data_IF_384118816888
#
_entry.id   IF_384118816888
#
_cell.length_a   1.000
_cell.length_b   1.000
_cell.length_c   1.000
_cell.angle_alpha   90.00
_cell.angle_beta   90.00
_cell.angle_gamma   90.00
#
_symmetry.space_group_name_H-M   'P 1'
#
loop_
_entity.id
_entity.type
_entity.pdbx_description
1 polymer ?
#
# COMPACT_ATOMS: atom_id res chain seq x y z
N UNK A 1 10.46 21.11 7.37
CA UNK A 1 10.47 21.86 8.47
C UNK A 1 9.70 21.44 9.38
N UNK A 2 9.08 20.28 9.78
CA UNK A 2 8.90 19.22 10.81
C UNK A 2 9.78 18.94 11.33
N UNK A 3 11.10 18.04 11.06
CA UNK A 3 12.45 17.60 11.27
C UNK A 3 12.91 18.95 11.71
N UNK A 4 12.93 20.42 11.23
CA UNK A 4 14.14 21.33 11.98
C UNK A 4 13.15 21.62 12.99
N UNK A 5 11.80 21.58 12.77
CA UNK A 5 11.02 22.29 14.46
C UNK A 5 10.93 20.89 15.57
N UNK A 6 12.16 20.06 15.21
CA UNK A 6 11.96 19.13 16.44
C UNK A 6 11.51 17.89 16.21
N UNK A 7 10.73 17.17 15.23
CA UNK A 7 10.37 16.20 15.53
C UNK A 7 11.01 15.18 15.63
N UNK A 8 11.05 13.90 16.13
CA UNK A 8 11.29 12.78 16.53
C UNK A 8 11.21 11.79 15.78
N UNK A 9 10.17 11.83 14.83
CA UNK A 9 9.05 10.71 14.33
C UNK A 9 8.09 10.95 12.88
N UNK A 10 8.47 10.79 11.80
CA UNK A 10 7.51 10.85 10.58
C UNK A 10 6.31 9.94 11.03
N UNK A 11 4.96 10.73 10.81
CA UNK A 11 4.02 9.76 11.49
C UNK A 11 2.91 9.95 9.70
N UNK A 12 2.91 9.05 8.45
CA UNK A 12 2.07 9.51 7.33
C UNK A 12 1.19 8.51 7.89
N UNK A 13 -0.35 9.05 8.27
CA UNK A 13 -1.62 8.36 8.75
C UNK A 13 -2.81 9.30 7.86
N UNK A 14 -3.82 8.42 8.17
CA UNK A 14 -4.68 8.64 7.47
C UNK A 14 -5.01 7.93 5.78
N UNK A 15 -4.30 7.21 5.99
CA UNK A 15 -3.69 6.51 4.76
C UNK A 15 -4.68 5.99 3.55
N UNK A 16 -5.69 6.59 2.41
CA UNK A 16 -6.93 6.32 2.04
C UNK A 16 -6.29 5.55 0.57
N UNK A 17 -5.39 6.20 0.35
CA UNK A 17 -4.79 5.87 -1.20
C UNK A 17 -2.89 5.72 -0.98
N UNK A 18 -2.71 4.51 -1.41
CA UNK A 18 -0.98 3.94 -1.18
C UNK A 18 -0.01 4.50 -2.02
N UNK A 19 -0.86 4.91 -3.43
CA UNK A 19 -0.17 5.88 -4.55
C UNK A 19 0.49 7.15 -3.63
N UNK A 20 -0.43 7.50 -3.14
CA UNK A 20 -0.25 9.08 -2.60
C UNK A 20 0.51 8.73 -1.19
N UNK A 21 0.62 7.43 -0.52
CA UNK A 21 1.23 7.57 0.67
C UNK A 21 3.10 7.03 0.04
N UNK A 22 3.13 6.56 -0.78
CA UNK A 22 3.93 6.21 -1.13
C UNK A 22 4.95 7.19 -1.96
N UNK A 23 4.00 8.89 -1.95
CA UNK A 23 4.89 9.76 -2.53
C UNK A 23 5.74 10.30 -1.31
N UNK A 24 4.65 10.25 -0.18
CA UNK A 24 5.65 10.99 0.94
C UNK A 24 6.42 10.07 1.92
N UNK A 25 6.87 8.84 1.74
CA UNK A 25 7.52 7.74 1.75
C UNK A 25 8.97 8.02 0.76
N UNK A 26 8.27 8.59 -0.74
CA UNK A 26 9.34 8.57 -1.03
C UNK A 26 10.22 10.16 -1.08
N UNK A 27 9.64 10.74 -0.49
CA UNK A 27 10.05 12.11 -0.45
C UNK A 27 10.59 12.55 0.94
N UNK A 28 10.31 11.83 2.27
CA UNK A 28 10.41 11.69 3.13
C UNK A 28 11.87 10.53 3.05
N UNK A 29 11.95 10.00 2.40
CA UNK A 29 13.57 8.97 2.06
C UNK A 29 14.62 9.85 1.44
N UNK A 30 13.79 10.56 0.71
CA UNK A 30 15.02 11.55 -0.52
C UNK A 30 15.24 12.35 0.56
N UNK A 31 14.51 12.87 1.60
CA UNK A 31 14.98 14.44 2.42
C UNK A 31 16.20 13.83 3.28
N UNK A 32 16.07 12.56 3.59
CA UNK A 32 16.59 11.67 4.61
C UNK A 32 17.92 11.53 4.16
N UNK A 33 17.77 10.96 2.58
CA UNK A 33 19.59 11.22 2.19
C UNK A 33 19.89 12.13 2.07
N UNK A 34 19.07 13.33 1.45
CA UNK A 34 19.79 14.69 0.87
C UNK A 34 20.43 15.74 2.25
N UNK A 35 19.93 15.28 3.62
CA UNK A 35 20.06 15.91 4.19
C UNK A 35 21.22 15.23 5.93
N UNK A 36 21.63 14.03 5.32
CA UNK A 36 22.21 13.22 6.39
C UNK A 36 21.07 12.64 7.86
N UNK A 37 20.21 13.31 7.68
CA UNK A 37 19.10 13.14 8.86
C UNK A 37 18.44 11.93 8.82
N UNK A 38 18.26 10.83 9.64
CA UNK A 38 16.99 9.66 9.32
C UNK A 38 16.17 9.69 10.71
N UNK A 39 14.96 9.43 10.58
CA UNK A 39 13.83 9.66 11.89
C UNK A 39 12.72 7.93 11.67
N UNK A 40 12.73 7.71 12.57
CA UNK A 40 11.32 6.56 12.28
C UNK A 40 10.34 7.12 11.84
N UNK A 41 9.94 5.80 11.01
CA UNK A 41 8.74 6.40 9.81
C UNK A 41 7.59 5.31 10.74
N UNK A 42 6.12 5.92 10.75
CA UNK A 42 5.19 5.15 11.05
C UNK A 42 4.11 5.35 10.54
N UNK A 43 3.42 4.58 10.19
CA UNK A 43 2.55 4.29 8.92
C UNK A 43 1.15 4.27 9.25
N UNK A 44 -0.14 4.56 9.11
CA UNK A 44 -1.28 4.36 9.64
C UNK A 44 -2.12 4.58 8.24
N UNK A 45 -3.11 3.35 8.19
CA UNK A 45 -3.88 3.64 6.96
C UNK A 45 -5.52 3.56 7.41
N UNK A 46 -6.45 3.93 6.76
CA UNK A 46 -7.87 4.25 7.37
C UNK A 46 -9.15 3.01 6.26
N UNK A 47 -9.52 3.14 7.03
CA UNK A 47 -10.57 2.16 6.53
C UNK A 47 -11.77 2.47 6.46
N UNK A 48 -12.67 3.03 5.47
CA UNK A 48 -14.26 4.43 5.64
C UNK A 48 -15.11 3.60 5.82
N UNK A 49 -15.05 2.01 5.96
CA UNK A 49 -16.54 1.57 6.11
C UNK A 49 -16.11 0.24 6.49
N UNK A 50 -16.89 -1.24 6.64
CA UNK A 50 -17.71 -2.32 7.05
C UNK A 50 -16.82 -3.25 5.65
N UNK A 51 -16.30 -2.54 4.55
CA UNK A 51 -15.75 -3.92 3.62
C UNK A 51 -14.41 -3.81 4.05
N UNK A 52 -13.90 -3.58 4.49
CA UNK A 52 -12.36 -3.76 5.51
C UNK A 52 -11.30 -3.12 3.89
N UNK A 53 -11.93 -2.32 3.55
CA UNK A 53 -10.37 -2.08 2.19
C UNK A 53 -10.62 -0.15 2.34
N UNK A 54 -9.21 0.04 1.68
CA UNK A 54 -8.72 1.79 1.54
C UNK A 54 -10.26 2.31 0.90
N UNK A 55 -10.25 3.33 1.03
CA UNK A 55 -11.27 4.55 0.15
C UNK A 55 -10.73 4.02 -1.52
N UNK A 56 -9.48 3.86 -1.94
CA UNK A 56 -9.42 3.33 -3.38
C UNK A 56 -9.59 1.95 -3.74
N UNK A 57 -9.69 0.93 -2.43
CA UNK A 57 -10.14 -0.60 -2.67
C UNK A 57 -8.83 -1.12 -2.37
N UNK A 58 -8.11 -1.21 -1.66
CA UNK A 58 -7.29 -2.24 -1.35
C UNK A 58 -7.49 -2.67 -0.25
N UNK A 59 -7.73 -4.02 0.13
CA UNK A 59 -7.16 -5.11 1.20
C UNK A 59 -6.34 -4.57 1.96
N UNK A 60 -6.19 -5.16 3.56
CA UNK A 60 -5.55 -4.41 4.96
C UNK A 60 -4.16 -5.05 4.54
N UNK A 61 -4.61 -6.54 3.69
CA UNK A 61 -3.06 -6.94 3.03
C UNK A 61 -2.31 -6.27 2.04
N UNK A 62 -2.98 -5.56 0.60
CA UNK A 62 -2.60 -4.99 -0.15
C UNK A 62 -2.14 -3.87 0.13
N UNK A 63 -2.79 -3.13 1.05
CA UNK A 63 -2.08 -1.99 1.94
C UNK A 63 -0.96 -1.83 2.50
N UNK A 64 -0.84 -3.14 3.10
CA UNK A 64 0.89 -3.70 3.93
C UNK A 64 1.88 -3.70 2.53
N UNK A 65 1.40 -4.69 1.91
CA UNK A 65 2.39 -5.21 0.83
C UNK A 65 3.06 -3.72 0.06
N UNK A 66 1.73 -2.73 0.12
CA UNK A 66 2.13 -1.80 -1.00
C UNK A 66 3.20 -0.84 -0.14
N UNK A 67 2.97 -0.66 1.28
CA UNK A 67 3.88 0.12 1.96
C UNK A 67 5.11 -0.15 2.52
N UNK A 68 5.28 -1.89 2.84
CA UNK A 68 5.92 -2.57 3.49
C UNK A 68 7.87 -2.16 3.27
N UNK A 69 7.95 -1.28 2.18
CA UNK A 69 9.35 -1.06 1.88
C UNK A 69 9.77 0.16 2.26
N UNK A 70 9.10 0.93 3.03
CA UNK A 70 9.35 2.22 3.69
C UNK A 70 9.78 1.25 5.25
N UNK A 71 10.29 0.15 5.15
CA UNK A 71 10.62 -0.34 6.65
C UNK A 71 10.23 0.68 7.57
N UNK A 72 8.67 1.06 8.37
CA UNK A 72 8.22 1.66 9.05
C UNK A 72 8.56 0.90 10.52
N UNK A 73 8.77 1.63 11.33
CA UNK A 73 8.36 1.10 12.97
C UNK A 73 7.96 0.58 13.43
N UNK A 74 6.47 1.35 12.96
CA UNK A 74 5.15 0.42 12.79
C UNK A 74 4.08 0.58 11.89
N UNK A 75 3.19 -0.01 11.57
CA UNK A 75 1.94 0.35 10.57
C UNK A 75 0.68 0.10 11.56
N UNK A 76 -0.42 0.83 11.36
CA UNK A 76 -1.17 1.15 11.76
C UNK A 76 -2.78 1.57 11.28
N UNK A 77 -3.98 1.31 11.91
CA UNK A 77 -4.94 1.86 11.03
C UNK A 77 -5.77 2.91 12.15
N UNK A 78 -5.99 4.73 11.73
CA UNK A 78 -6.76 5.31 12.44
C UNK A 78 -8.06 5.66 11.61
N UNK A 79 -8.69 6.54 12.50
CA UNK A 79 -9.78 7.11 12.09
C UNK A 79 -10.91 6.35 11.20
N UNK A 80 -11.97 7.40 10.10
CA UNK A 80 -13.04 6.53 10.33
C UNK A 80 -14.03 5.52 10.95
N UNK A 81 -13.30 4.31 11.38
CA UNK A 81 -14.47 3.67 12.19
C UNK A 81 -14.36 3.79 13.74
N UNK A 82 -14.76 3.08 14.57
CA UNK A 82 -15.13 2.68 15.96
C UNK A 82 -14.08 1.96 16.52
N UNK A 83 -13.98 1.61 17.75
CA UNK A 83 -12.68 0.40 18.17
C UNK A 83 -13.36 -1.27 17.53
N UNK A 84 -14.87 -1.29 17.82
CA UNK A 84 -15.51 -2.45 17.56
C UNK A 84 -15.38 -3.17 15.61
N UNK A 85 -15.42 -1.97 15.08
CA UNK A 85 -15.87 -2.01 13.59
C UNK A 85 -14.13 -2.10 13.34
N UNK A 86 -13.31 -1.44 13.89
CA UNK A 86 -11.75 -1.59 13.24
C UNK A 86 -10.94 -2.97 13.90
N UNK A 87 -11.37 -3.99 14.62
CA UNK A 87 -10.74 -4.80 15.45
C UNK A 87 -10.50 -6.04 14.79
N UNK A 88 -11.46 -6.08 13.11
CA UNK A 88 -10.61 -7.75 12.28
C UNK A 88 -9.56 -7.30 11.48
N UNK A 89 -9.69 -5.44 11.20
CA UNK A 89 -8.48 -5.27 10.08
C UNK A 89 -7.57 -4.94 11.22
N UNK A 90 -6.98 -4.64 12.48
CA UNK A 90 -5.94 -4.51 13.60
C UNK A 90 -5.61 -6.32 13.89
N UNK A 91 -6.42 -6.94 13.84
CA UNK A 91 -6.39 -8.18 14.00
C UNK A 91 -5.29 -9.15 12.72
N UNK A 92 -6.00 -8.25 11.51
CA UNK A 92 -5.38 -8.79 10.15
C UNK A 92 -3.86 -8.33 10.64
N UNK A 93 -3.69 -7.07 10.50
CA UNK A 93 -2.27 -6.59 10.42
C UNK A 93 -1.54 -7.14 11.60
N UNK A 94 -2.17 -7.54 12.60
CA UNK A 94 -1.10 -8.30 13.42
C UNK A 94 -0.44 -9.62 13.33
N UNK A 95 -1.24 -9.97 12.81
CA UNK A 95 -0.56 -11.61 12.02
C UNK A 95 -0.02 -11.67 10.72
N UNK A 96 -0.03 -9.94 9.44
CA UNK A 96 0.85 -10.45 8.46
C UNK A 96 1.99 -9.30 8.71
N UNK A 97 1.86 -8.35 10.11
CA UNK A 97 3.18 -7.69 9.83
C UNK A 97 4.62 -7.99 10.69
N UNK A 98 5.39 -7.56 10.31
CA UNK A 98 6.92 -8.12 11.12
C UNK A 98 7.30 -6.87 11.54
N UNK A 99 6.52 -5.78 11.86
CA UNK A 99 7.04 -4.48 12.83
C UNK A 99 5.79 -4.25 14.08
N UNK A 100 5.78 -3.21 14.51
CA UNK A 100 4.51 -2.82 15.78
C UNK A 100 3.61 -2.54 15.26
N UNK A 101 2.25 -3.01 15.90
CA UNK A 101 0.81 -2.43 15.32
C UNK A 101 0.67 -1.51 15.92
N UNK A 102 0.12 -0.07 15.31
CA UNK A 102 -0.67 0.73 16.71
C UNK A 102 -1.82 0.84 15.68
N UNK A 103 -3.42 1.29 16.77
CA UNK A 103 -3.81 1.65 16.56
C UNK A 103 -5.38 3.03 17.28
N UNK A 104 -5.47 3.58 16.19
CA UNK A 104 -6.37 4.89 16.91
C UNK A 104 -7.49 4.93 16.05
N UNK A 105 -8.59 4.30 16.69
CA UNK A 105 -9.61 4.22 16.09
C UNK A 105 -10.68 5.96 16.71
N UNK A 106 -11.71 5.94 16.44
CA UNK A 106 -12.67 7.03 16.59
C UNK A 106 -13.26 6.71 17.97
N UNK A 107 -13.79 7.62 18.86
CA UNK A 107 -14.98 7.53 19.79
C UNK A 107 -16.24 7.29 19.07
N UNK A 108 -16.29 5.94 18.50
CA UNK A 108 -17.75 5.86 17.60
C UNK A 108 -17.67 5.93 16.45
N UNK A 109 -18.31 6.03 15.65
CA UNK A 109 -18.67 6.38 14.47
C UNK A 109 -19.77 7.85 14.94
N UNK A 110 -19.57 8.54 13.56
CA UNK A 110 -20.56 9.88 13.85
C UNK A 110 -21.38 9.92 13.66
N UNK A 111 -22.54 10.52 14.71
CA UNK A 111 -23.57 10.83 14.93
C UNK A 111 -24.44 11.44 13.74
N UNK A 112 -26.16 11.47 13.78
CA UNK A 112 -26.88 12.72 12.81
C UNK A 112 -25.92 14.06 12.55
N UNK A 113 -25.74 14.62 13.93
CA UNK A 113 -24.67 15.79 13.75
C UNK A 113 -23.47 15.70 13.89
N UNK A 114 -22.78 14.73 13.45
CA UNK A 114 -21.77 14.70 13.89
C UNK A 114 -20.68 14.81 15.00
N UNK A 115 -21.43 14.79 15.68
CA UNK A 115 -20.79 14.71 16.75
C UNK A 115 -20.39 12.75 16.95
N UNK A 116 -19.90 12.33 18.56
CA UNK A 116 -18.90 11.28 18.60
C UNK A 116 -19.83 11.08 20.01
N UNK A 117 -20.23 9.64 20.28
CA UNK A 117 -21.13 9.44 21.61
C UNK A 117 -20.93 8.11 22.33
N UNK A 118 -19.38 7.63 21.79
CA UNK A 118 -18.42 6.66 22.46
C UNK A 118 -17.90 6.88 23.85
N UNK A 119 -18.46 6.12 25.00
CA UNK A 119 -17.79 7.00 26.19
C UNK A 119 -16.62 6.43 26.22
N UNK A 120 -15.49 6.88 27.43
CA UNK A 120 -14.08 6.52 27.39
C UNK A 120 -14.49 5.31 28.45
N UNK A 121 -15.08 4.39 28.68
CA UNK A 121 -15.69 3.21 29.49
C UNK A 121 -15.70 2.40 28.34
N UNK A 122 -16.43 2.70 27.53
CA UNK A 122 -16.53 2.20 26.54
C UNK A 122 -15.70 1.48 25.64
N UNK A 123 -14.78 2.60 24.94
CA UNK A 123 -13.68 2.74 24.48
C UNK A 123 -12.57 2.02 24.26
N UNK A 124 -12.30 2.15 25.93
CA UNK A 124 -11.28 1.48 26.89
C UNK A 124 -11.29 -0.18 26.63
N UNK A 125 -13.05 -0.73 26.88
CA UNK A 125 -12.90 -2.28 27.19
C UNK A 125 -13.06 -2.23 26.13
N UNK A 126 -13.05 -2.04 24.38
CA UNK A 126 -12.78 -2.34 23.25
C UNK A 126 -10.83 -2.53 23.18
N UNK A 127 -10.34 -1.56 23.38
CA UNK A 127 -9.08 -1.72 23.04
C UNK A 127 -8.29 -2.43 24.05
N UNK A 128 -8.89 -2.57 25.22
CA UNK A 128 -8.66 -3.45 26.05
C UNK A 128 -8.24 -5.18 25.79
N UNK A 129 -9.51 -5.32 24.82
CA UNK A 129 -9.67 -7.00 24.44
C UNK A 129 -8.72 -6.78 23.48
N UNK A 130 -8.41 -5.72 22.49
CA UNK A 130 -7.57 -5.49 21.03
C UNK A 130 -5.35 -6.17 22.21
N UNK A 131 -5.50 -5.60 23.20
CA UNK A 131 -4.46 -5.76 24.04
C UNK A 131 -3.99 -7.13 24.52
N UNK A 132 -5.06 -7.71 24.71
CA UNK A 132 -5.46 -8.72 25.92
C UNK A 132 -5.11 -10.10 24.70
N UNK A 133 -5.60 -9.99 23.08
CA UNK A 133 -5.52 -10.93 22.34
C UNK A 133 -4.31 -10.60 21.68
N UNK A 134 -3.47 -9.70 22.46
CA UNK A 134 -2.09 -9.15 21.59
C UNK A 134 -1.75 -9.25 19.98
N UNK A 135 -3.22 -7.88 20.06
CA UNK A 135 -2.89 -7.38 18.44
C UNK A 135 -1.92 -6.17 18.54
N UNK A 136 -1.93 -5.37 19.53
CA UNK A 136 -1.38 -3.85 19.67
C UNK A 136 -0.24 -4.04 20.20
N UNK A 137 0.85 -2.89 20.01
CA UNK A 137 1.78 -2.17 20.35
C UNK A 137 1.58 -0.82 20.89
N UNK A 138 1.16 -0.15 19.83
CA UNK A 138 0.84 1.28 20.65
C UNK A 138 -0.63 1.75 20.23
N UNK A 139 -1.45 2.26 20.97
CA UNK A 139 -2.89 2.86 21.06
C UNK A 139 -2.81 4.00 21.56
N UNK A 140 -3.84 4.48 20.90
CA UNK A 140 -4.46 6.28 20.80
C UNK A 140 -5.97 6.12 20.94
N UNK A 141 -6.31 7.26 20.32
CA UNK A 141 -7.50 7.85 19.63
C UNK A 141 -7.52 8.99 18.52
N UNK A 142 -8.77 8.69 17.98
CA UNK A 142 -8.68 9.96 16.34
C UNK A 142 -9.65 10.77 16.95
N UNK A 143 -11.09 10.47 15.91
CA UNK A 143 -12.25 11.69 16.44
C UNK A 143 -13.08 11.68 17.61
N UNK A 144 -12.92 12.70 17.71
CA UNK A 144 -14.00 12.43 19.22
C UNK A 144 -13.60 11.80 20.01
N UNK A 145 -12.21 11.23 20.44
CA UNK A 145 -11.65 11.45 21.64
C UNK A 145 -11.20 12.27 22.53
N UNK A 146 -11.11 12.81 23.59
CA UNK A 146 -10.88 13.70 24.51
C UNK A 146 -9.87 13.13 25.87
N UNK A 147 -9.29 13.92 26.26
CA UNK A 147 -8.40 13.84 27.13
C UNK A 147 -8.68 12.37 28.35
N UNK A 148 -9.94 12.13 28.51
CA UNK A 148 -10.71 11.48 29.38
C UNK A 148 -10.60 9.81 28.67
N UNK A 149 -10.65 9.82 27.52
CA UNK A 149 -10.80 8.99 26.54
C UNK A 149 -9.40 7.95 26.85
N UNK A 150 -8.26 8.87 26.65
CA UNK A 150 -6.80 8.39 26.46
C UNK A 150 -6.01 8.38 27.78
N UNK A 151 -7.08 9.07 29.15
CA UNK A 151 -6.51 8.48 30.35
C UNK A 151 -6.82 7.16 30.62
N UNK A 152 -8.01 6.84 30.34
CA UNK A 152 -8.88 5.85 30.54
C UNK A 152 -8.00 4.27 29.93
N UNK A 153 -7.53 4.53 28.32
CA UNK A 153 -6.50 3.87 27.85
C UNK A 153 -5.78 3.16 28.54
N UNK A 154 -5.18 4.34 28.89
CA UNK A 154 -3.25 4.83 28.89
C UNK A 154 -3.62 3.84 30.60
N UNK A 155 -5.13 4.17 31.47
CA UNK A 155 -4.73 3.32 32.85
C UNK A 155 -4.85 1.53 32.29
N UNK A 156 -5.72 1.45 31.50
CA UNK A 156 -5.76 0.17 31.05
C UNK A 156 -4.54 -0.63 30.68
N UNK A 157 -4.17 0.22 29.82
CA UNK A 157 -2.62 -0.56 29.36
C UNK A 157 -1.62 -1.15 29.95
N UNK A 158 -1.60 0.01 31.08
CA UNK A 158 -0.36 -0.71 32.04
C UNK A 158 -0.33 -1.69 33.01
N UNK A 159 -1.61 -2.48 32.63
CA UNK A 159 -1.13 -3.49 33.04
C UNK A 159 -1.13 -5.60 32.02
N UNK A 160 -1.34 -4.75 30.53
CA UNK A 160 -1.45 -5.12 29.39
C UNK A 160 0.17 -5.88 28.74
N UNK A 161 0.16 -6.69 28.49
CA UNK A 161 1.41 -7.63 27.45
C UNK A 161 2.00 -6.58 25.85
N UNK A 162 2.97 -5.87 25.78
CA UNK A 162 2.22 -5.60 24.16
C UNK A 162 2.29 -6.75 23.47
N UNK A 163 1.97 -6.57 22.05
CA UNK A 163 2.23 -7.92 21.15
C UNK A 163 3.47 -8.25 20.83
N UNK A 164 3.39 -9.70 20.55
CA UNK A 164 4.62 -10.44 20.12
C UNK A 164 5.03 -9.80 18.73
N UNK A 165 5.76 -9.35 18.01
CA UNK A 165 6.18 -9.62 16.86
C UNK A 165 6.30 -10.61 16.31
N UNK A 166 5.50 -11.21 15.35
CA UNK A 166 5.42 -12.54 14.26
C UNK A 166 6.83 -12.83 13.67
N UNK A 167 7.80 -13.93 13.18
CA UNK A 167 8.49 -14.14 12.44
C UNK A 167 7.60 -14.50 11.17
N UNK A 168 7.93 -13.41 10.28
CA UNK A 168 7.10 -13.52 8.78
C UNK A 168 8.31 -13.99 7.69
N UNK A 169 7.52 -15.21 7.37
CA UNK A 169 8.59 -16.47 6.37
C UNK A 169 9.04 -15.12 4.93
N UNK A 170 10.02 -15.24 4.71
CA UNK A 170 10.21 -14.74 3.51
C UNK A 170 9.86 -15.42 2.71
N UNK A 171 8.84 -14.25 1.21
CA UNK A 171 8.42 -14.47 0.57
C UNK A 171 8.44 -13.30 -0.38
N UNK A 172 8.01 -13.32 -1.74
CA UNK A 172 7.30 -12.24 -2.90
C UNK A 172 6.34 -11.93 -2.66
N UNK A 173 5.85 -10.66 -1.98
CA UNK A 173 4.58 -10.00 -1.80
C UNK A 173 4.34 -8.80 -2.52
N UNK A 174 3.31 -9.10 -3.12
CA UNK A 174 3.33 -8.03 -4.52
C UNK A 174 1.71 -7.37 -4.13
N UNK A 175 1.00 -6.52 -4.51
CA UNK A 175 -0.57 -6.27 -4.84
C UNK A 175 -0.73 -5.22 -5.75
N UNK A 176 -2.08 -5.53 -6.15
CA UNK A 176 -3.14 -4.28 -6.70
C UNK A 176 -4.39 -4.26 -5.64
N UNK A 177 -5.15 -4.06 -5.97
CA UNK A 177 -6.67 -4.20 -4.83
C UNK A 177 -6.23 -5.33 -4.17
N UNK A 178 -5.40 -6.35 -4.36
CA UNK A 178 -6.12 -7.66 -3.59
C UNK A 178 -4.25 -7.86 -3.45
N UNK A 179 -3.57 -9.04 -2.70
CA UNK A 179 -2.46 -9.43 -2.20
C UNK A 179 -1.85 -10.55 -2.77
N UNK A 180 -1.32 -10.07 -3.19
CA UNK A 180 -0.25 -12.08 -4.22
C UNK A 180 0.33 -12.11 -2.87
N UNK A 181 0.68 -13.06 -2.86
CA UNK A 181 1.83 -13.95 -1.99
C UNK A 181 2.77 -15.05 -2.57
N UNK A 182 3.55 -15.17 -2.99
CA UNK A 182 4.64 -16.03 -4.10
C UNK A 182 5.62 -16.69 -2.73
N UNK A 183 5.58 -17.77 -2.36
CA UNK A 183 6.12 -18.53 -1.30
C UNK A 183 6.70 -19.86 -1.90
N UNK A 184 7.42 -20.94 -1.19
CA UNK A 184 7.77 -22.20 -1.47
C UNK A 184 6.72 -23.05 -1.87
N UNK A 185 5.55 -22.61 -1.15
CA UNK A 185 4.34 -23.28 -1.14
C UNK A 185 3.00 -22.93 -2.58
N UNK A 186 3.62 -21.94 -2.81
CA UNK A 186 2.96 -21.53 -4.03
C UNK A 186 2.82 -22.46 -5.01
N UNK A 187 1.56 -22.76 -6.13
CA UNK A 187 1.48 -23.54 -7.09
C UNK A 187 2.12 -22.74 -8.27
N UNK A 188 2.03 -23.11 -9.75
CA UNK A 188 2.56 -22.39 -10.71
C UNK A 188 2.06 -20.92 -10.70
N UNK A 189 2.39 -19.59 -10.81
CA UNK A 189 2.00 -18.50 -11.32
C UNK A 189 1.78 -18.00 -12.93
N UNK A 190 0.77 -17.28 -12.99
CA UNK A 190 0.13 -17.04 -13.74
C UNK A 190 0.56 -15.44 -14.36
N UNK A 191 1.74 -15.65 -15.32
CA UNK A 191 1.59 -13.87 -15.57
C UNK A 191 1.28 -13.91 -17.25
N UNK A 192 0.43 -12.80 -17.18
CA UNK A 192 -0.18 -12.40 -18.46
C UNK A 192 0.23 -11.67 -19.21
N UNK A 193 1.22 -12.03 -20.45
CA UNK A 193 1.42 -11.10 -21.21
C UNK A 193 1.05 -10.40 -23.02
N UNK A 194 -0.08 -10.09 -22.85
CA UNK A 194 -0.97 -9.99 -23.70
C UNK A 194 -1.28 -8.42 -23.83
N UNK A 195 -0.83 -7.30 -22.71
CA UNK A 195 -0.68 -6.21 -22.75
C UNK A 195 1.09 -5.63 -22.78
N UNK A 196 1.63 -6.52 -23.77
CA UNK A 196 2.81 -6.16 -24.59
C UNK A 196 3.01 -5.96 -26.00
N UNK A 197 3.46 -4.73 -26.09
CA UNK A 197 3.25 -4.16 -27.95
C UNK A 197 3.92 -5.31 -28.30
N UNK A 198 5.14 -5.97 -27.95
CA UNK A 198 6.19 -6.84 -28.83
C UNK A 198 5.90 -7.81 -28.57
N UNK A 199 4.99 -8.46 -27.83
CA UNK A 199 4.36 -9.80 -27.57
C UNK A 199 3.20 -10.03 -28.57
N UNK A 200 2.28 -8.82 -28.26
CA UNK A 200 0.69 -8.87 -28.71
C UNK A 200 0.86 -7.95 -29.81
N UNK A 201 0.37 -8.68 -31.44
CA UNK A 201 0.23 -7.94 -32.32
C UNK A 201 -1.75 -7.12 -32.18
N UNK A 202 -2.62 -7.56 -31.62
CA UNK A 202 -3.78 -6.89 -30.94
C UNK A 202 -3.55 -5.78 -30.45
N UNK A 203 -2.86 -5.98 -29.27
CA UNK A 203 -2.70 -5.08 -28.26
C UNK A 203 -1.47 -3.94 -29.04
N UNK A 204 -0.65 -4.26 -30.00
CA UNK A 204 0.16 -3.33 -30.21
C UNK A 204 -0.81 -2.60 -31.42
N UNK A 205 -1.54 -3.05 -32.29
CA UNK A 205 -2.42 -2.41 -32.53
C UNK A 205 -3.34 -1.19 -32.35
N UNK A 206 -3.89 -1.49 -31.32
CA UNK A 206 -4.94 -1.20 -30.35
C UNK A 206 -4.59 0.16 -29.76
N UNK A 207 -3.53 0.33 -29.23
CA UNK A 207 -2.50 0.82 -28.96
C UNK A 207 -2.20 2.59 -29.63
N UNK A 208 -1.56 1.64 -30.72
CA UNK A 208 -0.93 2.69 -32.14
C UNK A 208 -1.78 3.32 -32.63
N UNK A 209 -3.01 3.26 -32.85
CA UNK A 209 -4.40 3.61 -33.44
C UNK A 209 -5.00 4.62 -32.09
N UNK A 210 -4.71 4.09 -30.88
CA UNK A 210 -5.10 5.13 -29.83
C UNK A 210 -6.34 4.61 -29.11
N UNK A 211 -7.25 2.99 -29.54
CA UNK A 211 -7.90 2.58 -28.71
C UNK A 211 -8.07 1.75 -27.83
N UNK A 212 -7.48 2.77 -26.24
CA UNK A 212 -7.25 2.65 -25.21
C UNK A 212 -8.28 1.71 -24.56
N UNK A 213 -9.54 1.53 -25.04
CA UNK A 213 -10.89 1.46 -23.65
C UNK A 213 -10.32 -0.31 -24.28
N UNK A 214 -10.54 -0.87 -25.84
CA UNK A 214 -10.57 -2.21 -26.34
C UNK A 214 -8.77 -2.02 -26.00
N UNK A 215 -8.35 -1.75 -25.52
CA UNK A 215 -6.77 -2.48 -25.16
C UNK A 215 -6.74 -2.66 -23.47
N UNK A 216 -7.74 -2.05 -22.85
CA UNK A 216 -8.15 -2.50 -21.79
C UNK A 216 -9.22 -4.13 -21.60
N UNK A 217 -9.79 -4.07 -22.72
CA UNK A 217 -10.80 -5.37 -22.73
C UNK A 217 -9.39 -6.49 -22.65
N UNK A 218 -8.43 -6.35 -23.34
CA UNK A 218 -7.37 -7.41 -23.69
C UNK A 218 -6.58 -7.58 -22.11
N UNK A 219 -6.29 -6.69 -21.32
CA UNK A 219 -6.00 -6.87 -19.57
C UNK A 219 -7.10 -7.42 -19.03
N UNK A 220 -8.22 -7.11 -18.81
CA UNK A 220 -9.50 -7.69 -18.46
C UNK A 220 -9.72 -9.23 -18.96
N UNK A 221 -9.60 -9.53 -20.21
CA UNK A 221 -9.14 -11.04 -20.82
C UNK A 221 -8.43 -11.72 -20.04
N UNK A 222 -7.21 -11.17 -19.82
CA UNK A 222 -6.13 -12.03 -19.46
C UNK A 222 -6.47 -11.90 -17.93
N UNK A 223 -6.61 -11.36 -16.87
CA UNK A 223 -7.15 -11.49 -15.50
C UNK A 223 -8.24 -12.37 -15.52
N UNK A 224 -9.31 -12.04 -16.29
CA UNK A 224 -10.44 -13.60 -16.22
C UNK A 224 -10.35 -14.70 -16.43
N UNK A 225 -9.29 -15.23 -16.80
CA UNK A 225 -8.79 -16.28 -17.38
C UNK A 225 -7.38 -16.85 -16.67
N UNK A 226 -7.47 -15.90 -15.14
CA UNK A 226 -6.96 -16.45 -13.96
C UNK A 226 -5.16 -15.86 -14.05
N UNK A 227 -4.98 -15.20 -14.82
CA UNK A 227 -3.39 -14.01 -14.67
C UNK A 227 -3.59 -13.61 -13.16
N UNK A 228 -1.94 -14.14 -12.48
CA UNK A 228 -2.23 -13.23 -11.20
C UNK A 228 -1.17 -12.11 -11.24
N UNK A 229 -0.77 -11.85 -12.46
CA UNK A 229 0.19 -10.40 -12.72
C UNK A 229 0.12 -10.28 -13.78
N UNK A 230 -0.01 -8.68 -14.27
CA UNK A 230 -0.15 -8.34 -15.60
C UNK A 230 1.17 -7.78 -16.22
N UNK A 231 1.91 -8.45 -17.12
CA UNK A 231 2.83 -7.48 -18.01
C UNK A 231 2.42 -6.39 -19.15
N UNK A 232 2.73 -4.94 -18.39
CA UNK A 232 2.77 -4.30 -19.37
C UNK A 232 3.65 -3.41 -20.49
N UNK A 233 4.00 -3.46 -21.09
CA UNK A 233 5.09 -3.52 -22.30
C UNK A 233 4.61 -2.36 -23.02
N UNK A 234 4.79 -1.19 -23.61
CA UNK A 234 4.90 -0.03 -24.49
C UNK A 234 6.19 0.37 -24.97
N UNK A 235 7.23 -0.23 -25.32
CA UNK A 235 8.07 -0.47 -26.13
C UNK A 235 8.16 -0.42 -27.58
N UNK A 236 7.78 0.36 -28.75
CA UNK A 236 7.20 0.75 -29.74
C UNK A 236 8.21 1.87 -30.41
N UNK A 237 8.54 2.10 -31.82
CA UNK A 237 9.33 2.79 -32.04
C UNK A 237 8.59 3.81 -32.50
N UNK A 238 7.22 3.77 -32.69
CA UNK A 238 5.96 4.71 -33.12
C UNK A 238 4.95 4.90 -32.64
N UNK A 239 5.84 4.96 -31.31
CA UNK A 239 4.93 4.97 -29.84
C UNK A 239 5.55 6.07 -29.07
N UNK A 240 4.86 7.14 -28.27
CA UNK A 240 5.10 7.96 -27.21
C UNK A 240 5.06 6.63 -25.92
N UNK A 241 5.90 6.03 -25.80
CA UNK A 241 6.16 4.77 -24.46
C UNK A 241 6.05 5.52 -23.16
N UNK A 242 6.11 6.57 -23.03
CA UNK A 242 6.22 7.28 -21.30
C UNK A 242 4.49 7.73 -21.54
N UNK A 243 3.78 8.79 -22.37
CA UNK A 243 3.12 8.90 -22.76
C UNK A 243 1.58 7.62 -22.41
N UNK A 244 2.46 5.93 -23.22
CA UNK A 244 1.34 5.31 -23.16
C UNK A 244 1.44 4.81 -21.92
N UNK A 245 2.58 4.30 -21.61
CA UNK A 245 2.69 3.78 -19.99
C UNK A 245 1.83 4.23 -19.34
N UNK A 246 1.78 5.47 -18.99
CA UNK A 246 0.91 6.11 -18.07
C UNK A 246 -0.06 6.44 -18.46
N UNK A 247 -0.41 6.42 -19.28
CA UNK A 247 -2.10 6.44 -19.69
C UNK A 247 -2.54 5.50 -19.71
N UNK A 248 -2.37 3.99 -19.69
CA UNK A 248 -2.80 3.04 -20.00
C UNK A 248 -2.78 2.72 -18.08
N UNK A 249 -1.80 2.21 -17.61
CA UNK A 249 -1.52 2.90 -16.24
C UNK A 249 -2.65 3.48 -15.12
N UNK A 250 -3.41 4.54 -15.80
CA UNK A 250 -4.09 5.10 -14.86
C UNK A 250 -5.36 4.59 -15.31
N UNK A 251 -5.61 4.22 -17.19
CA UNK A 251 -7.20 3.73 -16.92
C UNK A 251 -7.04 2.01 -16.23
N UNK A 252 -5.92 1.50 -16.17
CA UNK A 252 -6.25 0.21 -15.93
C UNK A 252 -6.62 0.83 -13.76
N UNK A 253 -5.93 1.57 -13.46
CA UNK A 253 -6.00 1.68 -11.92
C UNK A 253 -7.50 2.18 -11.20
N UNK A 254 -8.43 2.71 -12.48
CA UNK A 254 -9.94 3.27 -12.51
C UNK A 254 -11.07 1.76 -12.60
N UNK A 255 -10.37 0.49 -13.11
CA UNK A 255 -10.98 -0.84 -13.51
C UNK A 255 -10.92 -2.28 -12.57
N UNK A 256 -11.21 -1.92 -11.41
CA UNK A 256 -11.57 -3.03 -9.95
C UNK A 256 -11.46 -4.16 -10.88
N UNK A 257 -11.54 -4.65 -11.85
CA UNK A 257 -11.72 -6.15 -12.58
C UNK A 257 -10.08 -6.64 -12.97
N UNK A 258 -9.13 -5.75 -13.28
CA UNK A 258 -7.99 -5.39 -13.30
C UNK A 258 -7.50 -5.19 -12.50
N UNK A 259 -7.24 -4.11 -11.40
CA UNK A 259 -6.70 -3.60 -11.01
C UNK A 259 -6.16 -4.55 -9.67
N UNK A 260 -7.59 -5.31 -9.29
CA UNK A 260 -7.04 -6.68 -8.50
C UNK A 260 -5.72 -7.26 -8.12
N UNK A 261 -5.25 -7.37 -9.80
CA UNK A 261 -3.91 -8.18 -9.59
C UNK A 261 -2.47 -6.98 -9.73
N UNK A 262 -1.43 -7.44 -9.39
CA UNK A 262 -0.10 -6.86 -9.40
C UNK A 262 0.14 -6.64 -10.96
N UNK A 263 0.90 -5.46 -11.11
CA UNK A 263 1.25 -5.39 -12.66
C UNK A 263 2.82 -5.53 -12.25
N UNK A 264 3.29 -5.84 -13.59
CA UNK A 264 4.97 -5.68 -14.00
C UNK A 264 5.22 -4.71 -14.73
N UNK A 265 5.55 -3.89 -14.86
CA UNK A 265 6.62 -2.74 -16.00
C UNK A 265 7.36 -2.77 -16.30
N UNK A 266 6.64 -3.44 -17.70
CA UNK A 266 8.28 -3.60 -18.63
C UNK A 266 8.53 -2.72 -19.70
N UNK A 267 9.86 -2.62 -19.69
CA UNK A 267 10.02 -1.20 -20.53
C UNK A 267 12.44 -1.66 -20.69
N UNK A 268 12.18 -1.52 -21.71
CA UNK A 268 14.09 -1.23 -21.89
C UNK A 268 14.32 0.25 -21.48
N UNK A 269 13.32 0.69 -20.88
CA UNK A 269 13.82 2.33 -20.82
C UNK A 269 13.37 2.62 -18.97
N UNK A 270 14.41 3.20 -18.54
CA UNK A 270 13.80 3.77 -17.31
C UNK A 270 13.06 4.58 -17.13
N UNK A 271 12.71 5.26 -17.77
CA UNK A 271 11.73 6.74 -17.88
C UNK A 271 10.53 6.28 -17.78
N UNK A 272 10.41 4.90 -18.76
CA UNK A 272 9.11 4.48 -18.92
C UNK A 272 8.35 3.93 -17.78
N UNK A 273 9.43 2.71 -16.84
CA UNK A 273 9.59 2.33 -15.74
C UNK A 273 8.92 3.25 -14.80
N UNK A 274 9.65 3.98 -14.55
CA UNK A 274 9.20 5.67 -13.47
C UNK A 274 8.12 5.80 -13.75
N UNK A 275 7.69 6.07 -14.81
CA UNK A 275 6.34 6.68 -15.25
C UNK A 275 5.33 5.80 -15.07
N UNK A 276 5.36 4.78 -15.13
CA UNK A 276 4.00 3.40 -14.92
C UNK A 276 4.28 2.99 -13.13
N UNK A 277 5.10 3.38 -12.55
CA UNK A 277 5.41 3.03 -11.20
C UNK A 277 4.93 4.60 -10.16
N UNK A 278 4.58 5.57 -10.88
CA UNK A 278 4.21 6.42 -10.26
C UNK A 278 2.77 6.17 -10.82
N UNK A 279 2.00 5.67 -11.64
CA UNK A 279 0.68 5.56 -11.51
C UNK A 279 0.12 4.07 -10.77
N UNK A 280 1.04 3.69 -9.99
CA UNK A 280 0.63 2.39 -9.35
C UNK A 280 0.68 2.37 -8.07
N UNK A 281 -0.72 2.28 -7.50
CA UNK A 281 -0.80 2.76 -5.91
C UNK A 281 -0.56 0.82 -5.54
N UNK A 282 -0.33 -0.11 -6.07
CA UNK A 282 0.10 -1.62 -5.59
C UNK A 282 1.40 -1.68 -5.58
N UNK A 283 2.11 -2.55 -5.20
CA UNK A 283 3.52 -3.32 -5.07
C UNK A 283 3.47 -3.85 -6.81
N UNK A 284 4.38 -3.09 -7.53
CA UNK A 284 4.54 -3.79 -8.76
C UNK A 284 5.35 -4.55 -9.04
N UNK A 285 6.12 -5.40 -10.25
CA UNK A 285 6.94 -5.67 -10.43
C UNK A 285 8.09 -5.28 -11.74
N UNK A 286 9.26 -4.65 -11.66
CA UNK A 286 10.15 -4.11 -12.54
C UNK A 286 10.72 -4.90 -13.29
N UNK A 287 10.53 -5.11 -14.31
CA UNK A 287 11.06 -5.44 -15.58
C UNK A 287 11.92 -4.60 -16.93
N UNK A 288 13.10 -4.23 -16.84
CA UNK A 288 14.07 -4.57 -15.50
C UNK A 288 15.30 -3.58 -15.53
N UNK A 289 16.17 -3.83 -14.54
CA UNK A 289 17.00 -2.90 -14.27
C UNK A 289 18.30 -4.03 -15.11
N UNK A 290 19.10 -3.36 -15.14
CA UNK A 290 20.34 -3.81 -16.36
C UNK A 290 21.45 -3.29 -16.20
N UNK A 291 23.01 -4.22 -16.30
CA UNK A 291 24.24 -3.86 -16.05
C UNK A 291 24.52 -3.70 -17.85
N UNK A 292 23.80 -3.28 -19.01
CA UNK A 292 23.84 -2.55 -19.68
C UNK A 292 24.67 -1.60 -20.14
N UNK A 293 24.12 -0.91 -19.02
CA UNK A 293 24.51 0.83 -19.46
C UNK A 293 25.40 1.06 -18.12
N UNK A 294 25.94 -0.35 -17.74
CA UNK A 294 27.05 -0.33 -16.55
C UNK A 294 26.39 -0.26 -14.86
N UNK A 295 27.36 -0.55 -14.18
CA UNK A 295 26.91 -0.99 -12.35
C UNK A 295 26.79 0.27 -11.97
N UNK A 296 26.99 1.48 -12.07
CA UNK A 296 26.47 2.98 -11.52
C UNK A 296 25.03 3.35 -11.75
N UNK A 297 24.87 2.89 -13.27
CA UNK A 297 23.39 3.45 -13.65
C UNK A 297 22.30 2.08 -12.79
N UNK A 298 22.86 0.68 -12.98
CA UNK A 298 22.19 -0.55 -12.40
C UNK A 298 21.84 -0.02 -10.88
N UNK A 299 22.92 0.09 -9.91
CA UNK A 299 22.79 0.58 -8.57
C UNK A 299 21.83 1.80 -8.41
N UNK A 300 21.69 2.86 -9.55
CA UNK A 300 20.72 3.67 -9.00
C UNK A 300 19.47 3.68 -9.15
N UNK A 301 19.08 2.60 -10.04
CA UNK A 301 17.70 2.42 -10.52
C UNK A 301 17.57 1.50 -9.58
N UNK A 302 18.33 0.27 -8.86
CA UNK A 302 17.97 -0.41 -7.45
C UNK A 302 17.36 -0.07 -6.46
N UNK A 303 18.23 1.22 -6.14
CA UNK A 303 17.89 2.65 -5.07
C UNK A 303 16.71 2.78 -5.25
N UNK A 304 15.97 3.41 -6.60
CA UNK A 304 14.95 4.04 -7.02
C UNK A 304 14.02 3.17 -6.89
N UNK A 305 14.04 1.41 -6.80
CA UNK A 305 13.24 0.53 -6.41
C UNK A 305 13.09 0.54 -5.14
N UNK A 306 13.73 0.50 -4.30
CA UNK A 306 13.97 0.57 -3.16
C UNK A 306 12.97 1.69 -2.06
N UNK A 307 13.31 2.97 -2.75
CA UNK A 307 12.28 3.90 -2.72
C UNK A 307 10.99 3.89 -2.30
#
# INVERSE_FOLDING_TARGET
YLIEGGADIILIETVFDTLNCKAAIFATRKYFEDSGITLPIMISGTIPDKSGRTLTGQTVEAFWNSVAHANPISIGLNCALGADELRPHVEELSRISGVYVSAHPNAGLPNELGGFDETPESMEKVIRDYADSGFINIVGGCCGTSPAHIAAIAKSMKECKPRKIPQIPPALRLSGLEAVTIDNNSLFVNLGERCNVTGSAKFKRLVLEGFYNEALAVAEEQVSDGAQVIDINMDEAMLDSLYAMKHFSNLIAVEPNIAKVPVMLDSSKWDVIEAGLKCTQGKAIVNSISMKEGREKFVEQAKLCLR
#
